data_IF_797278676415
#
_entry.id   IF_797278676415
#
_cell.length_a   1.000
_cell.length_b   1.000
_cell.length_c   1.000
_cell.angle_alpha   90.00
_cell.angle_beta   90.00
_cell.angle_gamma   90.00
#
_symmetry.space_group_name_H-M   'P 1'
#
loop_
_entity.id
_entity.type
_entity.pdbx_description
1 polymer ?
#
# COMPACT_ATOMS: atom_id res chain seq x y z
N UNK A 1 46.98 -5.74 32.73
CA UNK A 1 45.27 -5.54 32.40
C UNK A 1 45.35 -4.97 30.88
N UNK A 2 45.95 -5.55 30.14
CA UNK A 2 45.45 -6.97 29.44
C UNK A 2 44.62 -6.49 28.34
N UNK A 3 45.01 -6.48 27.29
CA UNK A 3 45.02 -7.77 25.66
C UNK A 3 44.06 -8.03 25.50
N UNK A 4 43.47 -8.00 23.95
CA UNK A 4 42.95 -8.72 23.12
C UNK A 4 42.97 -10.02 23.35
N UNK A 5 41.36 -10.25 23.17
CA UNK A 5 41.53 -12.52 22.64
C UNK A 5 40.00 -12.54 21.52
N UNK A 6 40.08 -12.05 20.31
CA UNK A 6 40.26 -13.10 19.33
C UNK A 6 39.85 -14.61 19.28
N UNK A 7 39.13 -14.91 18.52
CA UNK A 7 38.97 -16.61 18.92
C UNK A 7 38.10 -17.55 19.20
N UNK A 8 37.00 -18.59 19.28
CA UNK A 8 37.12 -19.49 17.87
C UNK A 8 35.68 -19.92 17.30
N UNK A 9 35.80 -20.04 16.65
CA UNK A 9 34.38 -21.07 16.03
C UNK A 9 33.78 -22.28 16.66
N UNK A 10 32.76 -22.55 16.05
CA UNK A 10 31.45 -23.60 15.98
C UNK A 10 30.78 -23.82 14.75
N UNK A 11 30.89 -24.07 13.49
CA UNK A 11 31.07 -25.86 13.45
C UNK A 11 29.79 -25.94 12.51
N UNK A 12 29.81 -26.02 11.06
CA UNK A 12 29.27 -26.53 10.34
C UNK A 12 29.06 -27.59 10.25
N UNK A 13 28.25 -28.56 11.14
CA UNK A 13 28.68 -30.24 10.86
C UNK A 13 27.37 -30.22 9.39
N UNK A 14 27.95 -30.71 8.18
CA UNK A 14 26.86 -31.18 7.49
C UNK A 14 27.00 -32.16 7.10
N UNK A 15 25.42 -33.37 7.75
CA UNK A 15 25.07 -34.60 7.92
C UNK A 15 24.04 -34.81 6.49
N UNK A 16 24.75 -34.94 5.35
CA UNK A 16 24.26 -35.57 4.54
C UNK A 16 23.38 -36.80 4.44
N UNK A 17 21.73 -36.74 4.92
CA UNK A 17 21.10 -37.72 5.01
C UNK A 17 20.21 -38.05 3.51
N UNK A 18 20.76 -39.07 3.39
CA UNK A 18 20.05 -39.93 1.78
C UNK A 18 18.34 -39.88 2.24
N UNK A 19 17.67 -39.44 1.70
CA UNK A 19 16.40 -40.16 1.56
C UNK A 19 16.08 -40.43 0.46
N UNK A 20 15.68 -42.07 0.42
CA UNK A 20 15.20 -43.00 -0.81
C UNK A 20 14.09 -42.26 -1.36
N UNK A 21 14.12 -42.38 -2.60
CA UNK A 21 12.60 -41.91 -3.47
C UNK A 21 11.84 -42.57 -4.23
N UNK A 22 10.84 -43.15 -3.15
CA UNK A 22 9.86 -44.35 -3.52
C UNK A 22 8.76 -43.67 -4.04
N UNK A 23 9.10 -44.27 -5.69
CA UNK A 23 8.02 -43.62 -6.91
C UNK A 23 7.40 -44.91 -6.95
N UNK A 24 5.68 -44.86 -7.06
CA UNK A 24 4.76 -45.55 -7.14
C UNK A 24 3.53 -44.71 -7.95
N UNK A 25 3.61 -44.94 -8.98
CA UNK A 25 2.34 -45.04 -9.85
C UNK A 25 1.45 -45.95 -9.90
N UNK A 26 0.17 -44.93 -9.75
CA UNK A 26 -1.34 -45.88 -10.30
C UNK A 26 -1.24 -46.49 -11.63
N UNK A 27 -2.17 -47.33 -11.76
CA UNK A 27 -2.19 -48.24 -13.19
C UNK A 27 -3.25 -48.05 -13.52
N UNK A 28 -3.27 -47.96 -15.03
CA UNK A 28 -4.33 -47.07 -16.21
C UNK A 28 -4.89 -48.42 -16.16
N UNK A 29 -6.29 -47.77 -16.08
CA UNK A 29 -7.41 -48.44 -16.53
C UNK A 29 -7.95 -47.86 -17.86
N UNK A 30 -8.01 -49.35 -18.91
CA UNK A 30 -8.85 -49.14 -19.92
C UNK A 30 -10.29 -48.57 -20.08
N UNK A 31 -10.74 -48.00 -20.08
CA UNK A 31 -12.37 -48.19 -20.86
C UNK A 31 -12.87 -47.88 -22.20
N UNK A 32 -12.90 -49.34 -22.47
CA UNK A 32 -13.74 -50.20 -23.50
C UNK A 32 -15.00 -49.27 -23.64
N UNK A 33 -15.51 -48.42 -24.28
CA UNK A 33 -17.31 -48.32 -24.72
C UNK A 33 -18.61 -49.07 -23.84
N UNK A 34 -19.12 -48.45 -23.90
CA UNK A 34 -20.73 -48.54 -24.34
C UNK A 34 -21.74 -47.45 -24.37
N UNK A 35 -22.46 -47.16 -25.14
CA UNK A 35 -23.27 -45.67 -25.09
C UNK A 35 -24.58 -46.21 -25.29
N UNK A 36 -25.32 -45.21 -24.53
CA UNK A 36 -27.20 -45.20 -25.21
C UNK A 36 -27.29 -43.73 -24.17
N UNK A 37 -27.99 -42.82 -24.33
CA UNK A 37 -28.60 -41.42 -24.06
C UNK A 37 -29.38 -41.81 -23.31
N UNK A 38 -29.90 -40.11 -22.91
CA UNK A 38 -30.93 -39.68 -22.46
C UNK A 38 -31.03 -39.58 -20.44
N UNK A 39 -31.09 -38.59 -19.72
CA UNK A 39 -31.73 -37.51 -20.34
C UNK A 39 -31.93 -36.09 -19.25
N UNK A 40 -32.08 -34.96 -19.27
CA UNK A 40 -32.43 -33.88 -18.49
C UNK A 40 -31.38 -33.08 -17.99
N UNK A 41 -31.25 -31.69 -17.80
CA UNK A 41 -31.09 -30.70 -16.99
C UNK A 41 -29.57 -29.87 -17.49
N UNK A 42 -30.65 -28.77 -17.73
CA UNK A 42 -29.33 -27.45 -17.73
C UNK A 42 -29.58 -26.81 -16.64
N UNK A 43 -28.89 -27.25 -15.48
CA UNK A 43 -28.43 -26.46 -14.38
C UNK A 43 -27.31 -25.26 -15.07
N UNK A 44 -28.33 -24.48 -15.06
CA UNK A 44 -27.51 -22.82 -15.19
C UNK A 44 -26.87 -22.42 -13.95
N UNK A 45 -25.95 -22.71 -13.46
CA UNK A 45 -25.33 -22.23 -12.38
C UNK A 45 -25.27 -20.80 -12.24
N UNK A 46 -25.89 -20.09 -11.66
CA UNK A 46 -26.61 -18.41 -11.49
C UNK A 46 -25.60 -18.43 -10.39
N UNK A 47 -24.57 -17.98 -10.68
CA UNK A 47 -23.70 -17.03 -9.54
C UNK A 47 -24.33 -16.05 -8.88
N UNK A 48 -24.74 -16.13 -8.35
CA UNK A 48 -25.08 -15.16 -7.75
C UNK A 48 -24.56 -13.91 -7.07
N UNK A 49 -23.49 -13.56 -7.75
CA UNK A 49 -22.55 -12.53 -7.65
C UNK A 49 -23.37 -11.27 -6.69
N UNK A 50 -22.98 -11.98 -5.38
CA UNK A 50 -23.01 -11.49 -3.85
C UNK A 50 -22.13 -10.10 -4.40
N UNK A 51 -22.59 -8.78 -4.60
CA UNK A 51 -21.61 -7.71 -4.19
C UNK A 51 -21.24 -7.66 -3.13
N UNK A 52 -20.02 -7.89 -2.65
CA UNK A 52 -19.14 -7.67 -1.81
C UNK A 52 -19.37 -6.81 -1.29
N UNK A 53 -20.15 -6.08 -0.04
CA UNK A 53 -20.23 -4.85 0.26
C UNK A 53 -18.72 -3.97 0.27
N UNK A 54 -17.96 -3.03 -0.01
CA UNK A 54 -16.98 -2.35 0.20
C UNK A 54 -16.83 -1.93 1.38
N UNK A 55 -15.61 -1.78 2.50
CA UNK A 55 -15.90 -1.46 3.62
C UNK A 55 -16.07 -0.17 3.29
N UNK A 56 -15.14 1.18 2.86
CA UNK A 56 -15.23 2.11 2.33
C UNK A 56 -16.30 2.30 1.64
N UNK A 57 -16.50 3.89 1.74
CA UNK A 57 -18.14 3.87 0.77
C UNK A 57 -17.59 4.99 -0.86
N UNK A 58 -17.57 4.47 -1.68
CA UNK A 58 -17.74 5.79 -3.38
C UNK A 58 -17.42 7.03 -2.50
N UNK A 59 -17.65 7.72 -1.51
CA UNK A 59 -17.74 9.19 -1.19
C UNK A 59 -16.75 9.13 -0.41
N UNK A 60 -16.19 8.45 0.48
CA UNK A 60 -15.21 8.40 0.88
C UNK A 60 -13.74 8.19 0.36
N UNK A 61 -13.97 6.94 -0.30
CA UNK A 61 -12.71 7.22 -1.67
C UNK A 61 -12.24 8.02 -2.38
N UNK A 62 -13.39 8.69 -2.90
CA UNK A 62 -13.41 10.14 -3.83
C UNK A 62 -12.90 10.74 -2.62
N UNK A 63 -12.89 11.00 -1.61
CA UNK A 63 -12.48 12.24 -1.23
C UNK A 63 -10.64 12.02 -0.54
N UNK A 64 -10.95 10.94 -0.24
CA UNK A 64 -9.12 10.19 0.33
C UNK A 64 -8.51 11.18 -0.97
N UNK A 65 -8.68 10.12 -2.38
CA UNK A 65 -8.34 10.23 -3.78
C UNK A 65 -7.88 12.04 -3.50
N UNK A 66 -9.03 12.73 -3.95
CA UNK A 66 -8.90 13.99 -3.98
C UNK A 66 -8.07 14.51 -3.19
N UNK A 67 -8.14 14.64 -1.71
CA UNK A 67 -7.53 15.04 -1.01
C UNK A 67 -5.92 15.26 -1.18
N UNK A 68 -5.55 13.54 -1.39
CA UNK A 68 -4.05 13.31 -2.09
C UNK A 68 -3.84 14.08 -2.67
N UNK A 69 -4.13 13.72 -4.01
CA UNK A 69 -4.01 14.59 -5.36
C UNK A 69 -4.45 16.29 -5.07
N UNK A 70 -4.60 16.60 -4.25
CA UNK A 70 -4.72 18.39 -3.67
C UNK A 70 -3.58 18.12 -2.92
N UNK A 71 -3.21 17.74 -2.05
CA UNK A 71 -1.79 17.93 -1.40
C UNK A 71 -0.43 18.00 -2.13
N UNK A 72 -0.44 16.92 -3.01
CA UNK A 72 0.41 16.51 -4.17
C UNK A 72 0.99 17.42 -4.88
N UNK A 73 -0.35 18.12 -5.29
CA UNK A 73 -0.22 19.46 -6.13
C UNK A 73 0.56 20.81 -5.44
N UNK A 74 0.49 20.55 -4.30
CA UNK A 74 0.78 22.21 -3.17
C UNK A 74 2.11 21.76 -2.81
N UNK A 75 2.96 21.10 -2.87
CA UNK A 75 4.32 20.60 -2.18
C UNK A 75 4.95 21.91 -1.93
N UNK A 76 5.87 22.11 -1.01
CA UNK A 76 6.99 22.98 -1.24
C UNK A 76 7.85 22.57 -1.09
N UNK A 77 9.40 22.23 -0.76
CA UNK A 77 9.39 22.93 -2.49
C UNK A 77 8.94 22.25 -3.52
N UNK A 78 8.91 23.36 -4.83
CA UNK A 78 7.74 21.90 -5.83
C UNK A 78 8.82 21.08 -6.18
N UNK A 79 7.73 20.12 -6.64
CA UNK A 79 8.14 18.78 -7.33
C UNK A 79 7.87 18.24 -8.97
N UNK A 80 9.08 18.20 -9.37
CA UNK A 80 9.22 17.99 -10.98
C UNK A 80 9.15 16.55 -11.45
N UNK A 81 8.56 15.96 -10.33
CA UNK A 81 8.31 13.96 -10.72
C UNK A 81 6.81 13.69 -10.09
N UNK A 82 5.88 14.28 -9.68
CA UNK A 82 4.84 14.36 -8.71
C UNK A 82 3.92 13.74 -9.55
N UNK A 83 3.70 12.07 -9.63
CA UNK A 83 2.78 11.18 -10.37
C UNK A 83 1.39 11.46 -9.82
N UNK A 84 0.39 11.51 -10.67
CA UNK A 84 -1.16 11.72 -10.54
C UNK A 84 -1.15 10.09 -9.51
N UNK A 85 -2.17 10.16 -8.44
CA UNK A 85 -2.28 9.31 -7.67
C UNK A 85 -3.66 8.65 -8.00
N UNK A 86 -3.85 7.42 -8.39
CA UNK A 86 -4.79 6.86 -8.65
C UNK A 86 -5.98 5.87 -7.40
N UNK A 87 -6.86 5.24 -7.66
CA UNK A 87 -7.53 4.10 -6.56
C UNK A 87 -7.07 3.14 -7.39
N UNK A 88 -6.52 1.94 -6.54
CA UNK A 88 -6.09 0.78 -6.42
C UNK A 88 -7.11 -0.34 -5.80
N UNK A 89 -8.27 -1.00 -6.17
CA UNK A 89 -9.03 -1.96 -5.58
C UNK A 89 -8.01 -3.25 -4.98
N UNK A 90 -7.31 -3.95 -5.22
CA UNK A 90 -6.15 -4.63 -4.99
C UNK A 90 -5.41 -3.51 -3.09
N UNK A 91 -4.81 -2.72 -3.37
CA UNK A 91 -4.36 -2.01 -2.36
C UNK A 91 -5.95 -2.11 -0.78
N UNK A 92 -7.15 -1.53 -1.85
CA UNK A 92 -7.64 -1.65 -0.73
C UNK A 92 -8.57 -2.71 -0.31
N UNK A 93 -8.12 -3.78 -0.99
CA UNK A 93 -8.73 -5.14 -0.30
C UNK A 93 -8.06 -5.35 0.49
N UNK A 94 -6.43 -5.35 0.43
CA UNK A 94 -5.38 -6.09 1.50
C UNK A 94 -5.51 -5.15 2.81
N UNK A 95 -6.17 -3.31 2.36
CA UNK A 95 -6.20 -2.65 3.67
C UNK A 95 -7.37 -3.50 4.41
N UNK A 96 -8.46 -3.73 3.57
CA UNK A 96 -9.64 -4.50 4.43
C UNK A 96 -9.41 -5.13 5.28
N UNK A 97 -8.26 -6.07 4.55
CA UNK A 97 -8.17 -7.59 5.50
C UNK A 97 -7.27 -7.09 6.71
N UNK A 98 -6.41 -6.18 6.55
CA UNK A 98 -5.67 -5.40 7.96
C UNK A 98 -6.44 -4.71 8.73
N UNK A 99 -7.44 -4.02 8.27
CA UNK A 99 -7.53 -3.33 9.15
C UNK A 99 -9.30 -4.37 10.33
N UNK A 100 -9.74 -5.13 9.34
CA UNK A 100 -10.32 -5.82 10.33
C UNK A 100 -9.95 -7.30 11.55
N UNK A 101 -8.54 -6.61 11.18
CA UNK A 101 -7.98 -7.67 12.95
C UNK A 101 -7.59 -6.22 13.73
N UNK A 102 -7.97 -5.40 13.76
CA UNK A 102 -8.44 -4.53 14.88
C UNK A 102 -6.78 -4.90 15.38
N UNK A 103 -5.53 -4.28 15.05
CA UNK A 103 -4.21 -4.40 15.28
C UNK A 103 -4.05 -3.46 14.94
N UNK A 104 -3.61 -2.53 16.16
CA UNK A 104 -2.68 -0.97 15.80
C UNK A 104 -1.28 -1.27 15.83
N UNK A 105 -1.36 -1.89 14.72
CA UNK A 105 0.68 -2.24 14.32
C UNK A 105 0.19 -1.80 12.72
N UNK A 106 1.96 -1.77 11.78
CA UNK A 106 1.61 -1.99 10.76
C UNK A 106 1.99 -3.18 9.82
N UNK A 107 0.70 -3.69 9.08
CA UNK A 107 1.06 -4.71 8.26
C UNK A 107 0.29 -5.39 7.10
N UNK A 108 -0.17 -6.51 6.86
CA UNK A 108 0.73 -7.51 7.28
C UNK A 108 2.33 -7.63 6.94
N UNK A 109 3.01 -8.02 7.92
CA UNK A 109 4.52 -7.73 7.75
C UNK A 109 5.04 -7.91 6.15
N UNK A 110 4.92 -9.10 5.26
CA UNK A 110 4.89 -9.85 4.53
C UNK A 110 4.74 -8.81 3.03
N UNK A 111 3.87 -8.03 3.26
CA UNK A 111 3.74 -7.22 2.45
C UNK A 111 4.61 -5.14 2.66
N UNK A 112 4.34 -5.40 3.91
CA UNK A 112 5.49 -3.88 3.32
C UNK A 112 6.77 -3.69 2.91
N UNK A 113 7.04 -4.81 2.35
CA UNK A 113 8.55 -5.15 1.92
C UNK A 113 8.32 -4.30 0.38
N UNK A 114 7.00 -4.15 -0.26
CA UNK A 114 6.70 -3.63 -1.01
C UNK A 114 5.20 -2.67 -1.40
N UNK A 115 4.90 -2.43 -0.43
CA UNK A 115 3.94 -1.13 -0.34
C UNK A 115 4.23 -0.42 0.65
N UNK A 116 3.96 1.06 0.86
CA UNK A 116 3.85 1.52 2.07
C UNK A 116 2.78 1.22 2.69
N UNK A 117 2.39 1.91 3.80
CA UNK A 117 1.21 2.21 4.89
C UNK A 117 1.10 3.38 5.62
N UNK A 118 -0.66 4.10 5.69
CA UNK A 118 -0.63 4.70 6.55
C UNK A 118 -1.60 4.36 7.75
N UNK A 119 -1.35 4.83 8.84
CA UNK A 119 -2.81 4.18 9.63
C UNK A 119 -3.17 5.70 10.21
N UNK A 120 -4.51 5.39 10.93
CA UNK A 120 -4.93 6.38 11.91
C UNK A 120 -6.35 5.63 11.97
N UNK A 121 -6.36 6.44 13.73
CA UNK A 121 -7.63 5.74 14.50
C UNK A 121 -8.42 6.86 15.52
N UNK A 122 -9.30 7.18 15.54
CA UNK A 122 -10.14 7.80 16.13
C UNK A 122 -11.62 7.21 16.73
N UNK A 123 -11.99 8.12 18.35
CA UNK A 123 -13.78 7.44 18.12
C UNK A 123 -14.28 8.12 17.52
N UNK A 124 -14.79 7.72 16.99
CA UNK A 124 -15.73 8.07 15.44
C UNK A 124 -15.40 9.00 14.76
N UNK A 125 -16.41 9.38 13.31
CA UNK A 125 -16.12 10.51 12.36
C UNK A 125 -16.90 10.87 12.03
N UNK A 126 -17.00 12.44 11.45
CA UNK A 126 -18.26 12.39 10.86
C UNK A 126 -17.54 12.71 9.05
N UNK A 127 -16.73 12.96 8.89
CA UNK A 127 -15.98 12.75 7.20
C UNK A 127 -14.85 12.08 7.60
N UNK A 128 -14.30 11.36 6.70
CA UNK A 128 -13.02 10.33 6.32
C UNK A 128 -12.01 11.30 6.55
N UNK A 129 -11.88 12.21 6.24
CA UNK A 129 -10.72 13.34 5.78
C UNK A 129 -10.24 13.73 7.66
N UNK A 130 -11.13 13.22 8.80
CA UNK A 130 -11.03 13.57 9.96
C UNK A 130 -9.50 12.98 10.16
N UNK A 131 -9.57 11.51 9.50
CA UNK A 131 -8.69 10.48 9.68
C UNK A 131 -7.22 10.74 9.08
N UNK A 132 -7.48 11.36 7.45
CA UNK A 132 -6.38 11.51 6.63
C UNK A 132 -5.09 13.11 6.85
N UNK A 133 -6.04 14.17 7.00
CA UNK A 133 -5.87 15.34 7.23
C UNK A 133 -4.60 15.24 8.39
N UNK A 134 -4.58 15.05 9.93
CA UNK A 134 -3.61 14.59 10.73
C UNK A 134 -2.48 14.13 10.03
N UNK A 135 -1.92 13.35 8.96
CA UNK A 135 -1.13 12.79 8.27
C UNK A 135 -0.42 13.80 7.47
N UNK A 136 -1.65 14.91 6.67
CA UNK A 136 -1.19 16.14 5.91
C UNK A 136 -0.52 17.15 7.02
N UNK A 137 -0.90 17.31 7.88
CA UNK A 137 -0.37 18.47 9.00
C UNK A 137 0.81 18.19 9.41
N UNK A 138 1.50 17.35 9.68
CA UNK A 138 2.96 16.97 9.84
C UNK A 138 3.77 17.26 8.74
N UNK A 139 3.24 17.90 7.78
CA UNK A 139 4.20 19.50 7.15
C UNK A 139 4.55 20.51 7.63
N UNK A 140 3.90 20.55 8.93
CA UNK A 140 4.31 21.73 9.58
C UNK A 140 5.55 21.05 10.58
N UNK A 141 5.92 20.25 11.15
CA UNK A 141 7.29 19.58 11.54
C UNK A 141 8.60 18.89 10.83
N UNK A 142 8.01 19.01 9.30
CA UNK A 142 8.75 18.57 8.39
C UNK A 142 9.63 19.36 7.37
N UNK A 143 11.12 19.42 7.66
CA UNK A 143 12.21 19.93 6.39
C UNK A 143 12.36 18.91 5.46
N UNK A 144 12.33 19.43 4.49
CA UNK A 144 12.83 18.77 3.05
C UNK A 144 14.35 18.85 3.17
N UNK A 145 14.38 17.54 2.66
CA UNK A 145 16.09 17.65 2.29
C UNK A 145 16.78 17.64 1.30
N UNK A 146 17.51 19.10 1.08
CA UNK A 146 17.87 19.18 -0.40
C UNK A 146 19.00 18.32 -1.27
N UNK A 147 18.61 18.11 -2.32
CA UNK A 147 19.84 17.41 -2.84
C UNK A 147 21.29 16.93 -2.04
N UNK A 148 21.65 17.92 -1.99
CA UNK A 148 23.23 18.44 -1.18
C UNK A 148 23.35 17.69 0.62
N UNK A 149 21.95 17.37 0.45
CA UNK A 149 21.93 16.54 2.15
C UNK A 149 22.07 14.99 1.58
N UNK A 150 21.51 15.15 0.43
CA UNK A 150 21.28 13.16 0.49
C UNK A 150 22.84 12.96 -0.17
N UNK A 151 23.73 12.07 0.72
CA UNK A 151 24.73 11.35 0.39
C UNK A 151 24.92 10.47 1.08
N UNK A 152 25.16 9.57 1.26
CA UNK A 152 24.62 8.09 0.09
C UNK A 152 22.88 8.40 -0.18
N UNK A 153 22.81 8.77 1.58
CA UNK A 153 20.96 8.93 1.85
C UNK A 153 20.67 10.23 2.06
N UNK A 154 19.54 10.27 1.82
CA UNK A 154 18.29 11.58 2.63
C UNK A 154 18.43 11.32 3.75
N UNK A 155 18.41 12.96 4.78
CA UNK A 155 18.20 12.97 6.61
C UNK A 155 16.59 13.00 6.23
N UNK A 156 15.86 12.21 7.11
CA UNK A 156 14.42 12.69 7.83
C UNK A 156 14.68 13.91 8.36
N UNK A 157 13.97 14.91 7.99
CA UNK A 157 14.49 15.81 9.24
C UNK A 157 12.64 16.30 9.62
N UNK A 158 12.68 15.67 10.84
CA UNK A 158 11.53 15.59 11.58
C UNK A 158 11.73 16.19 12.69
N UNK A 159 10.65 17.06 13.10
CA UNK A 159 11.33 18.26 14.13
C UNK A 159 9.70 17.59 15.26
N UNK A 160 8.72 17.07 15.16
CA UNK A 160 7.35 16.92 15.73
C UNK A 160 7.42 14.97 15.98
N UNK A 161 6.76 14.79 16.66
CA UNK A 161 6.65 13.32 17.01
C UNK A 161 6.76 12.59 16.21
N UNK A 162 6.12 12.45 14.75
CA UNK A 162 5.72 11.50 13.19
C UNK A 162 5.67 13.17 12.16
N UNK A 163 6.18 12.82 11.36
CA UNK A 163 6.40 13.14 9.73
C UNK A 163 6.05 12.06 8.62
N UNK A 164 6.63 10.74 9.01
CA UNK A 164 6.40 9.72 7.46
C UNK A 164 5.19 9.54 7.09
N UNK A 165 3.82 9.78 7.61
CA UNK A 165 2.71 9.88 7.08
C UNK A 165 2.37 10.84 5.66
N UNK A 166 3.18 11.90 6.39
CA UNK A 166 2.89 13.15 5.74
C UNK A 166 4.05 12.79 4.20
N UNK A 167 5.45 12.12 4.26
CA UNK A 167 5.97 12.13 3.35
C UNK A 167 5.55 10.69 1.82
N UNK A 168 5.07 9.74 3.28
CA UNK A 168 3.96 9.03 2.08
C UNK A 168 2.96 9.64 1.16
N UNK A 169 1.92 10.49 1.84
CA UNK A 169 1.19 10.86 1.02
C UNK A 169 1.89 11.94 -0.27
N UNK A 170 2.95 12.66 0.08
CA UNK A 170 3.64 13.57 -0.91
C UNK A 170 4.72 12.69 -1.97
N UNK A 171 4.72 11.38 -1.34
CA UNK A 171 5.96 10.33 -2.32
C UNK A 171 5.74 10.12 -3.44
N UNK A 172 6.58 10.78 -4.49
CA UNK A 172 7.01 11.45 -6.03
C UNK A 172 5.98 10.22 -6.48
N UNK A 173 6.59 9.00 -6.70
CA UNK A 173 6.47 7.88 -7.27
C UNK A 173 5.40 6.58 -6.85
N UNK A 174 4.68 7.31 -5.38
CA UNK A 174 3.40 6.72 -5.59
C UNK A 174 2.30 6.89 -5.60
N UNK A 175 1.57 6.18 -7.09
CA UNK A 175 0.69 6.58 -8.21
C UNK A 175 -0.42 5.91 -7.63
N UNK A 176 -0.68 4.69 -6.59
CA UNK A 176 -1.90 4.14 -6.56
C UNK A 176 -1.89 4.46 -4.50
N UNK A 177 -2.82 4.51 -4.53
CA UNK A 177 -3.60 4.03 -2.99
C UNK A 177 -4.89 3.86 -3.14
N UNK A 178 -4.83 2.23 -1.85
CA UNK A 178 -5.84 1.96 -1.55
C UNK A 178 -6.57 1.43 -0.04
N UNK A 179 -7.58 2.02 0.38
CA UNK A 179 -7.90 2.32 2.02
C UNK A 179 -8.84 1.50 2.13
N UNK A 180 -9.20 1.10 4.02
CA UNK A 180 -10.26 0.58 4.18
C UNK A 180 -10.75 1.17 5.81
N UNK A 181 -11.84 1.01 6.02
CA UNK A 181 -11.70 1.91 7.33
C UNK A 181 -13.40 0.92 7.98
N UNK A 182 -12.66 0.25 8.83
CA UNK A 182 -12.84 -0.52 10.29
C UNK A 182 -13.20 -0.11 11.61
N UNK A 183 -14.55 0.03 12.13
CA UNK A 183 -14.74 0.24 13.38
C UNK A 183 -14.71 -1.26 14.42
N UNK A 184 -13.15 -1.21 15.50
CA UNK A 184 -12.95 -1.87 16.26
C UNK A 184 -13.60 -2.00 17.73
N UNK A 185 -14.44 -3.02 18.40
CA UNK A 185 -14.97 -2.77 19.30
C UNK A 185 -14.20 -2.71 20.27
N UNK A 186 -13.15 -3.36 20.56
CA UNK A 186 -12.21 -3.14 21.42
C UNK A 186 -10.80 -3.00 20.23
N UNK A 187 -9.92 -2.07 20.81
CA UNK A 187 -8.21 -1.94 20.25
C UNK A 187 -7.10 -1.12 20.90
N UNK A 188 -6.18 -2.08 21.37
CA UNK A 188 -5.30 -1.63 22.15
C UNK A 188 -4.58 -0.11 21.33
N UNK A 189 -4.18 0.83 21.69
CA UNK A 189 -3.76 1.98 20.64
C UNK A 189 -2.60 2.25 21.68
N UNK A 190 -1.22 2.50 22.12
CA UNK A 190 -0.09 3.12 22.84
C UNK A 190 -0.61 2.50 24.23
N UNK A 191 -1.17 1.32 24.53
CA UNK A 191 -1.45 0.90 26.04
C UNK A 191 -2.67 1.19 26.20
N UNK A 192 -3.23 1.95 25.80
CA UNK A 192 -4.80 2.08 26.22
C UNK A 192 -5.37 1.43 25.20
N UNK A 193 -6.85 1.01 25.57
CA UNK A 193 -7.75 0.29 24.86
C UNK A 193 -9.22 1.51 24.65
N UNK A 194 -9.42 1.71 23.48
CA UNK A 194 -10.18 2.49 22.66
C UNK A 194 -11.45 2.00 22.38
N UNK A 195 -12.15 2.19 23.36
CA UNK A 195 -13.32 1.17 22.54
C UNK A 195 -14.30 1.90 21.22
N UNK A 196 -14.70 1.07 20.73
CA UNK A 196 -15.53 1.71 19.16
C UNK A 196 -14.75 2.65 18.22
N UNK A 197 -13.51 1.79 18.01
CA UNK A 197 -12.33 2.72 17.83
C UNK A 197 -12.30 2.44 16.01
N UNK A 198 -12.57 3.73 15.36
CA UNK A 198 -12.84 3.68 13.90
C UNK A 198 -11.45 3.80 13.70
N UNK A 199 -10.92 2.61 12.84
CA UNK A 199 -9.49 2.58 12.33
C UNK A 199 -9.54 2.40 10.77
N UNK A 200 -8.71 3.85 10.72
CA UNK A 200 -8.15 3.36 8.81
C UNK A 200 -6.60 2.81 8.16
N UNK A 201 -6.79 2.11 7.29
CA UNK A 201 -5.83 1.53 7.14
C UNK A 201 -5.51 2.19 5.55
N UNK A 202 -4.79 2.63 4.73
CA UNK A 202 -4.28 3.17 3.80
C UNK A 202 -3.25 2.63 3.07
N UNK A 203 -3.09 1.78 1.87
CA UNK A 203 -1.93 1.23 1.95
C UNK A 203 -1.28 2.05 0.10
N UNK A 204 -0.48 2.02 -0.28
CA UNK A 204 0.29 3.08 -1.14
C UNK A 204 1.35 1.72 -1.49
N UNK A 205 1.36 2.23 -3.07
CA UNK A 205 2.09 1.46 -4.23
C UNK A 205 3.34 2.44 -5.27
N UNK A 206 4.26 2.32 -4.77
CA UNK A 206 5.32 2.19 -4.40
C UNK A 206 4.74 2.58 -2.61
N UNK A 207 5.72 2.27 -1.59
CA UNK A 207 5.83 3.13 -0.52
C UNK A 207 7.19 4.11 -0.35
N UNK A 208 6.82 4.65 0.67
CA UNK A 208 8.00 5.47 1.47
C UNK A 208 9.41 4.78 1.60
N UNK A 209 10.52 5.12 1.31
CA UNK A 209 11.96 4.44 1.78
C UNK A 209 12.33 5.20 2.41
N UNK A 210 13.21 4.33 3.30
CA UNK A 210 14.54 4.78 4.15
C UNK A 210 15.40 5.93 3.42
N UNK A 211 16.02 6.82 4.04
CA UNK A 211 16.88 7.41 3.30
C UNK A 211 16.77 7.99 1.30
N UNK A 212 15.21 8.07 1.72
CA UNK A 212 15.20 8.79 0.14
C UNK A 212 14.48 10.36 0.29
N UNK A 213 14.48 10.84 -0.58
CA UNK A 213 13.50 11.82 -0.22
C UNK A 213 11.96 12.26 -0.82
N UNK A 214 11.17 12.57 -0.75
CA UNK A 214 9.66 12.50 -1.10
C UNK A 214 9.66 12.71 -2.64
N UNK A 215 10.28 13.50 -3.40
CA UNK A 215 10.41 13.85 -4.35
C UNK A 215 11.37 14.70 -5.05
N UNK A 216 11.23 14.79 -6.31
CA UNK A 216 12.61 15.73 -6.77
C UNK A 216 11.97 17.17 -7.36
N UNK A 217 13.21 17.99 -6.34
CA UNK A 217 12.91 19.63 -6.34
C UNK A 217 13.09 19.88 -7.60
N UNK A 218 12.65 20.77 -8.20
CA UNK A 218 12.03 21.56 -9.75
C UNK A 218 10.69 22.06 -10.36
N UNK A 219 11.00 22.75 -11.49
CA UNK A 219 9.87 23.14 -12.09
C UNK A 219 8.82 21.68 -12.33
N UNK A 220 7.50 21.94 -11.56
CA UNK A 220 6.37 21.17 -12.15
C UNK A 220 6.34 20.87 -13.44
N UNK A 221 6.27 18.75 -13.02
CA UNK A 221 5.98 18.23 -14.09
C UNK A 221 7.02 18.12 -15.44
N UNK A 222 8.58 19.38 -15.14
CA UNK A 222 10.04 18.99 -15.86
C UNK A 222 10.47 17.85 -16.08
N UNK A 223 10.14 16.34 -14.70
CA UNK A 223 10.69 15.42 -14.75
C UNK A 223 9.57 14.36 -14.66
N UNK A 224 8.73 14.52 -15.15
CA UNK A 224 7.80 13.24 -15.12
C UNK A 224 8.34 12.16 -16.60
N UNK A 225 8.16 10.73 -15.82
CA UNK A 225 8.73 9.74 -16.45
C UNK A 225 7.76 9.84 -17.83
N UNK A 226 8.84 8.90 -19.22
CA UNK A 226 7.92 8.97 -20.33
C UNK A 226 7.16 7.96 -20.13
N UNK A 227 6.82 7.05 -19.48
CA UNK A 227 5.61 6.83 -19.57
C UNK A 227 4.30 7.37 -19.17
N UNK A 228 4.68 9.09 -18.89
CA UNK A 228 3.38 9.63 -18.77
C UNK A 228 3.13 10.54 -20.22
N UNK A 229 3.67 10.25 -21.16
CA UNK A 229 3.41 11.05 -22.44
C UNK A 229 3.65 12.59 -22.36
N UNK A 230 4.47 13.19 -21.55
CA UNK A 230 4.73 14.42 -21.01
C UNK A 230 3.40 15.37 -20.78
N UNK A 231 2.34 14.88 -20.19
CA UNK A 231 1.14 15.60 -19.93
C UNK A 231 1.03 15.98 -18.32
N UNK A 232 0.77 17.41 -18.05
CA UNK A 232 1.12 18.32 -16.57
C UNK A 232 0.11 18.80 -16.44
N UNK A 233 -1.06 18.43 -15.44
CA UNK A 233 -2.22 18.87 -14.72
C UNK A 233 -1.85 19.26 -13.29
N UNK A 234 -2.70 20.09 -12.75
CA UNK A 234 -2.56 21.08 -11.63
C UNK A 234 -1.11 20.28 -10.37
N UNK A 235 0.15 20.42 -11.15
CA UNK A 235 1.42 20.39 -10.70
C UNK A 235 1.64 18.85 -10.69
N UNK A 236 1.36 18.21 -11.48
CA UNK A 236 1.46 16.66 -11.60
C UNK A 236 1.64 15.73 -12.99
N UNK A 237 2.23 14.77 -12.81
CA UNK A 237 2.37 13.99 -14.12
C UNK A 237 1.09 12.98 -13.99
N UNK A 238 0.29 13.36 -15.61
CA UNK A 238 -0.37 12.51 -15.76
C UNK A 238 -0.47 11.59 -17.22
N UNK A 239 -1.25 10.32 -16.72
CA UNK A 239 -0.25 9.14 -17.78
C UNK A 239 -1.34 9.90 -19.45
N UNK A 240 -0.69 9.82 -20.42
CA UNK A 240 -1.32 10.37 -21.51
C UNK A 240 -2.48 9.43 -21.58
N UNK A 241 -3.55 9.94 -22.22
CA UNK A 241 -4.84 9.04 -22.23
C UNK A 241 -4.16 8.15 -23.73
N UNK A 242 -4.33 6.94 -23.57
CA UNK A 242 -4.22 5.96 -24.99
C UNK A 242 -5.55 5.99 -25.12
N UNK A 243 -6.43 6.03 -25.34
CA UNK A 243 -8.01 5.62 -25.64
C UNK A 243 -8.90 6.44 -25.22
N UNK A 244 -9.59 6.92 -25.98
CA UNK A 244 -11.10 7.82 -25.68
C UNK A 244 -12.21 6.72 -24.26
N UNK A 245 -11.65 5.28 -23.90
CA UNK A 245 -12.15 4.76 -22.74
C UNK A 245 -11.14 5.36 -21.55
N UNK A 246 -12.47 5.71 -20.99
CA UNK A 246 -12.05 6.48 -19.12
C UNK A 246 -12.34 5.23 -18.39
N UNK A 247 -11.53 4.21 -18.31
CA UNK A 247 -11.49 2.91 -17.34
C UNK A 247 -11.14 3.61 -15.96
N UNK A 248 -11.98 4.09 -15.55
CA UNK A 248 -11.92 5.33 -14.16
C UNK A 248 -13.40 4.57 -13.24
N UNK A 249 -13.59 4.12 -13.39
CA UNK A 249 -15.43 3.01 -12.67
C UNK A 249 -15.60 2.26 -13.20
N UNK A 250 -15.47 0.99 -12.83
CA UNK A 250 -16.40 -0.21 -13.04
C UNK A 250 -16.73 -1.26 -11.40
#
# INVERSE_FOLDING_TARGET
>A
LDLVLLCISCGASALAVTIPVVSTSPPAANITSLGAALDFGTDTVTFSKTRRKRYISQNDMLAILDYHNKVRGKVFPPASNMEYMVWDDTLAKTAEDWAHACLWEHGPPHLLRFLGQNLSVRTGYRSILQLVKPWYDEVKDYAFPYPRDCNPRCPLRCYGPMCTHYTQMVWATSNKVGCAVHTCHNMNVWGAVWKRATYLVCNYSPGNWIGEAPYKVGVPCSACPPSYGGSCSNNMCFPALKTNYLHWFK
#
